data_IF_981280650653
#
_entry.id   IF_981280650653
#
_cell.length_a   1.000
_cell.length_b   1.000
_cell.length_c   1.000
_cell.angle_alpha   90.00
_cell.angle_beta   90.00
_cell.angle_gamma   90.00
#
_symmetry.space_group_name_H-M   'P 1'
#
loop_
_entity.id
_entity.type
_entity.pdbx_description
1 polymer ?
#
# COMPACT_ATOMS: atom_id res chain seq x y z
N UNK A 1 39.56 43.04 -24.34
CA UNK A 1 39.32 42.06 -24.95
C UNK A 1 40.50 40.59 -24.95
N UNK A 2 40.29 39.51 -24.21
CA UNK A 2 40.82 38.68 -24.60
C UNK A 2 39.80 37.33 -23.95
N UNK A 3 40.89 36.36 -24.76
CA UNK A 3 39.65 35.07 -24.52
C UNK A 3 40.27 34.24 -23.52
N UNK A 4 39.10 33.44 -23.32
CA UNK A 4 39.43 31.41 -23.21
C UNK A 4 37.63 31.05 -22.97
N UNK A 5 37.96 29.73 -23.59
CA UNK A 5 37.34 28.51 -23.84
C UNK A 5 36.07 27.68 -22.89
N UNK A 6 35.82 27.05 -23.75
CA UNK A 6 34.45 26.23 -23.00
C UNK A 6 34.82 24.96 -21.95
N UNK A 7 34.50 24.21 -21.32
CA UNK A 7 33.73 22.90 -21.89
C UNK A 7 32.46 23.02 -20.87
N UNK A 8 31.77 21.91 -22.35
CA UNK A 8 30.37 21.29 -21.46
C UNK A 8 30.17 20.62 -20.12
N UNK A 9 29.27 20.26 -19.45
CA UNK A 9 28.94 19.36 -18.84
C UNK A 9 27.59 18.78 -18.82
N UNK A 10 27.07 18.30 -19.76
CA UNK A 10 25.74 16.76 -19.63
C UNK A 10 25.93 16.48 -18.29
N UNK A 11 24.88 16.92 -16.98
CA UNK A 11 24.26 15.70 -16.22
C UNK A 11 23.23 15.59 -16.46
N UNK A 12 22.74 14.85 -17.03
CA UNK A 12 21.38 14.21 -16.89
C UNK A 12 21.53 13.41 -15.41
N UNK A 13 20.22 13.92 -15.03
CA UNK A 13 19.99 13.39 -13.67
C UNK A 13 19.00 12.61 -13.87
N UNK A 14 18.53 11.35 -14.50
CA UNK A 14 17.65 10.81 -14.84
C UNK A 14 17.09 10.09 -12.84
N UNK A 15 15.83 11.20 -12.58
CA UNK A 15 15.02 10.69 -11.80
C UNK A 15 14.56 9.91 -12.40
N UNK A 16 14.53 8.83 -12.93
CA UNK A 16 14.26 7.55 -12.57
C UNK A 16 13.77 6.85 -11.04
N UNK A 17 13.52 7.24 -10.17
CA UNK A 17 13.25 6.90 -9.22
C UNK A 17 12.24 5.35 -9.13
N UNK A 18 13.66 4.35 -9.16
CA UNK A 18 13.09 2.75 -10.05
C UNK A 18 12.06 2.45 -9.45
N UNK A 19 10.54 1.75 -9.58
CA UNK A 19 9.93 0.65 -9.11
C UNK A 19 10.51 -0.38 -8.85
N UNK A 20 11.68 -0.11 -8.78
CA UNK A 20 12.35 -1.51 -8.57
C UNK A 20 13.33 -1.84 -7.11
N UNK A 21 12.94 -0.06 -6.61
CA UNK A 21 13.97 0.06 -5.06
C UNK A 21 12.47 0.03 -3.98
N UNK A 22 11.29 0.06 -4.61
CA UNK A 22 9.78 -0.27 -4.14
C UNK A 22 10.16 -1.87 -3.40
N UNK A 23 10.24 -2.61 -4.52
CA UNK A 23 10.15 -3.97 -4.49
C UNK A 23 11.20 -4.90 -3.08
N UNK A 24 12.23 -3.84 -3.10
CA UNK A 24 12.78 -4.11 -1.84
C UNK A 24 12.79 -4.02 -0.80
N UNK A 25 12.13 -2.94 -0.42
CA UNK A 25 11.41 -2.66 1.10
C UNK A 25 10.61 -3.68 1.39
N UNK A 26 9.92 -3.95 0.09
CA UNK A 26 8.64 -5.39 0.58
C UNK A 26 9.64 -6.41 1.37
N UNK A 27 10.64 -6.87 0.59
CA UNK A 27 11.43 -8.13 1.09
C UNK A 27 12.01 -7.53 2.24
N UNK A 28 12.45 -6.32 2.77
CA UNK A 28 13.14 -6.63 3.84
C UNK A 28 12.17 -6.46 4.90
N UNK A 29 10.76 -6.07 5.04
CA UNK A 29 9.80 -6.50 6.22
C UNK A 29 9.57 -7.77 5.55
N UNK A 30 9.58 -8.60 4.80
CA UNK A 30 9.85 -10.18 5.00
C UNK A 30 10.57 -11.14 5.44
N UNK A 31 11.71 -10.33 5.88
CA UNK A 31 12.59 -10.74 6.09
C UNK A 31 12.80 -10.91 7.74
N UNK A 32 12.34 -9.35 8.36
CA UNK A 32 12.23 -9.75 9.81
C UNK A 32 10.91 -10.18 10.34
N UNK A 33 10.17 -11.00 9.53
CA UNK A 33 9.30 -11.89 10.57
C UNK A 33 9.60 -13.68 10.59
N UNK A 34 10.74 -13.54 10.43
CA UNK A 34 11.06 -15.01 10.35
C UNK A 34 11.87 -15.43 11.67
N UNK A 35 10.55 -15.37 12.80
CA UNK A 35 11.21 -16.32 14.46
C UNK A 35 10.40 -16.20 14.99
N UNK A 36 9.18 -18.25 14.35
CA UNK A 36 8.83 -18.35 15.39
C UNK A 36 8.21 -19.67 14.53
N UNK A 37 8.91 -20.91 14.69
CA UNK A 37 8.29 -22.62 14.52
C UNK A 37 7.87 -22.65 16.06
N UNK A 38 6.93 -23.49 15.93
CA UNK A 38 6.48 -24.00 17.24
C UNK A 38 5.21 -25.13 16.23
N UNK A 39 5.21 -26.05 16.15
CA UNK A 39 4.55 -27.33 15.70
C UNK A 39 3.41 -28.17 17.05
N UNK A 40 2.87 -29.25 15.92
CA UNK A 40 2.33 -30.29 16.85
C UNK A 40 0.98 -30.17 16.59
N UNK A 41 -0.32 -30.21 16.48
CA UNK A 41 -1.00 -31.56 16.51
C UNK A 41 -2.48 -31.85 15.83
N UNK A 42 -2.25 -32.67 15.19
CA UNK A 42 -3.54 -33.06 14.51
C UNK A 42 -4.83 -33.54 15.50
N UNK A 43 -6.07 -33.31 14.93
CA UNK A 43 -7.10 -34.11 15.06
C UNK A 43 -8.03 -33.73 14.48
N UNK A 44 -9.31 -34.74 13.86
CA UNK A 44 -9.59 -34.98 12.90
C UNK A 44 -10.94 -35.18 13.92
N UNK A 45 -12.28 -34.75 13.88
CA UNK A 45 -13.27 -35.83 14.10
C UNK A 45 -14.34 -35.29 12.74
N UNK A 46 -15.12 -36.47 12.06
CA UNK A 46 -15.97 -36.53 10.68
C UNK A 46 -17.37 -36.37 11.16
N UNK A 47 -17.84 -35.10 10.65
CA UNK A 47 -19.37 -35.05 11.23
C UNK A 47 -20.62 -34.55 9.54
N UNK A 48 -20.88 -35.43 8.96
CA UNK A 48 -21.98 -35.72 8.24
C UNK A 48 -22.46 -34.57 6.81
N UNK A 49 -22.22 -35.10 6.07
CA UNK A 49 -23.59 -34.92 4.80
C UNK A 49 -24.64 -34.27 5.19
N UNK A 50 -24.71 -32.88 4.63
CA UNK A 50 -26.31 -32.75 4.50
C UNK A 50 -26.64 -33.05 2.37
N UNK A 51 -27.45 -33.26 1.86
CA UNK A 51 -28.24 -33.75 1.32
C UNK A 51 -27.52 -32.48 0.13
N UNK A 52 -27.71 -33.26 -1.48
CA UNK A 52 -27.42 -31.97 -2.26
C UNK A 52 -29.06 -31.19 -2.77
N UNK A 53 -29.21 -30.25 -2.46
CA UNK A 53 -30.02 -29.10 -3.01
C UNK A 53 -29.43 -27.95 -3.89
N UNK A 54 -30.73 -27.58 -4.93
CA UNK A 54 -29.91 -26.91 -5.77
C UNK A 54 -29.01 -25.64 -5.79
N UNK A 55 -28.26 -26.06 -6.73
CA UNK A 55 -27.38 -24.87 -7.14
C UNK A 55 -27.89 -23.77 -8.01
N UNK A 56 -28.03 -23.01 -7.07
CA UNK A 56 -28.09 -21.74 -7.57
C UNK A 56 -26.77 -21.18 -8.57
N UNK A 57 -26.66 -20.72 -9.99
CA UNK A 57 -25.69 -20.21 -10.13
C UNK A 57 -25.24 -18.88 -9.03
N UNK A 58 -24.13 -19.45 -8.27
CA UNK A 58 -23.39 -18.71 -7.28
C UNK A 58 -22.55 -17.64 -8.37
N UNK A 59 -23.12 -16.50 -8.53
CA UNK A 59 -22.11 -15.67 -9.50
C UNK A 59 -20.59 -15.68 -8.89
N UNK A 60 -19.92 -17.03 -9.86
CA UNK A 60 -18.65 -16.18 -9.83
C UNK A 60 -18.41 -15.03 -10.55
N UNK A 61 -18.23 -14.17 -9.59
CA UNK A 61 -17.69 -13.23 -10.10
C UNK A 61 -16.26 -13.56 -10.31
N UNK A 62 -15.88 -13.77 -11.86
CA UNK A 62 -15.48 -14.39 -12.54
C UNK A 62 -13.94 -14.00 -12.11
N UNK A 63 -12.99 -14.86 -12.19
CA UNK A 63 -12.01 -15.02 -11.27
C UNK A 63 -10.99 -13.89 -11.86
N UNK A 64 -11.00 -12.83 -11.34
CA UNK A 64 -10.50 -11.57 -11.84
C UNK A 64 -8.97 -12.15 -11.13
N UNK A 65 -7.88 -12.07 -11.60
CA UNK A 65 -6.62 -12.28 -11.43
C UNK A 65 -6.51 -12.58 -10.15
N UNK A 66 -6.22 -14.29 -9.90
CA UNK A 66 -5.69 -15.07 -9.07
C UNK A 66 -5.17 -14.30 -7.57
N UNK A 67 -5.93 -13.55 -6.70
CA UNK A 67 -5.55 -13.19 -5.40
C UNK A 67 -4.38 -14.00 -4.99
N UNK A 68 -3.36 -13.58 -3.88
CA UNK A 68 -2.20 -14.62 -3.75
C UNK A 68 -2.33 -14.34 -2.51
N UNK A 69 -2.36 -15.27 -1.78
CA UNK A 69 -2.38 -14.95 -0.10
C UNK A 69 -1.10 -14.78 0.25
N UNK A 70 -0.75 -14.62 1.47
CA UNK A 70 0.13 -14.26 2.07
C UNK A 70 0.58 -12.57 2.79
N UNK A 71 1.67 -12.16 3.33
CA UNK A 71 1.88 -10.60 3.32
C UNK A 71 1.77 -9.90 1.87
N UNK A 72 0.66 -9.44 2.12
CA UNK A 72 0.20 -8.26 1.29
C UNK A 72 0.78 -6.69 1.41
N UNK A 73 0.93 -5.94 0.69
CA UNK A 73 1.25 -4.41 0.92
C UNK A 73 0.40 -3.12 0.42
N UNK A 74 0.45 -2.42 0.75
CA UNK A 74 -0.55 -1.25 0.57
C UNK A 74 0.85 -0.48 0.76
N UNK A 75 0.74 0.65 -0.29
CA UNK A 75 1.85 2.00 -0.64
C UNK A 75 0.76 2.93 -0.67
N UNK A 76 0.89 4.07 -0.25
CA UNK A 76 0.46 5.17 0.30
C UNK A 76 1.49 6.21 -0.14
N UNK A 77 0.69 7.32 -1.19
CA UNK A 77 1.59 8.55 -1.50
C UNK A 77 0.53 9.50 -0.90
N UNK A 78 1.22 10.39 -0.14
CA UNK A 78 0.19 11.61 0.38
C UNK A 78 0.97 12.89 0.27
N UNK A 79 -0.05 13.21 -0.30
CA UNK A 79 0.16 15.23 -0.78
C UNK A 79 -0.05 16.05 0.23
N UNK A 80 0.37 17.07 0.79
CA UNK A 80 -0.04 18.48 1.27
C UNK A 80 0.44 19.76 0.39
N UNK A 81 -0.89 20.82 0.12
CA UNK A 81 -0.25 20.98 -0.60
C UNK A 81 -1.37 22.11 -1.44
N UNK A 82 -1.46 23.63 -1.44
CA UNK A 82 -2.76 23.85 -2.09
C UNK A 82 -3.45 23.54 -3.35
N UNK A 83 -4.68 22.87 -3.26
CA UNK A 83 -5.40 22.53 -4.78
C UNK A 83 -7.10 22.78 -4.71
N UNK A 84 -7.89 23.63 -5.60
CA UNK A 84 -9.04 23.81 -5.42
C UNK A 84 -9.82 22.16 -4.62
N UNK A 85 -9.52 21.46 -5.14
CA UNK A 85 -10.37 20.32 -4.34
C UNK A 85 -10.17 19.70 -2.87
N UNK A 86 -9.09 20.56 -2.07
CA UNK A 86 -8.63 20.30 -0.71
C UNK A 86 -7.18 20.45 -0.71
N UNK A 87 -6.92 20.45 0.86
CA UNK A 87 -5.64 20.75 0.87
C UNK A 87 -4.45 19.36 1.33
N UNK A 88 -5.57 18.09 1.17
CA UNK A 88 -4.30 16.70 0.82
C UNK A 88 -4.87 16.23 -0.20
N UNK A 89 -3.82 15.59 -0.63
CA UNK A 89 -4.43 14.31 -1.82
C UNK A 89 -3.78 12.96 -0.77
N UNK A 90 -4.21 11.66 -1.59
CA UNK A 90 -3.88 10.67 -1.12
C UNK A 90 -4.10 9.94 -2.77
N UNK A 91 -2.69 9.01 -2.79
CA UNK A 91 -3.09 7.82 -3.80
C UNK A 91 -2.77 6.53 -3.01
N UNK A 92 -3.36 5.48 -3.57
CA UNK A 92 -3.07 4.10 -2.27
C UNK A 92 -3.17 3.24 -3.74
N UNK A 93 -1.81 1.93 -3.31
CA UNK A 93 -2.18 1.04 -4.17
C UNK A 93 -1.35 -0.17 -3.48
N UNK A 94 -2.43 -1.38 -3.60
CA UNK A 94 -2.42 -2.23 -2.99
C UNK A 94 -1.68 -3.83 -3.55
N UNK A 95 -0.96 -4.09 -3.00
CA UNK A 95 -0.25 -5.37 -3.21
C UNK A 95 -0.63 -6.95 -2.70
N UNK A 96 -0.65 -7.95 -3.91
CA UNK A 96 -0.87 -9.22 -3.24
C UNK A 96 0.52 -9.83 -2.66
N UNK A 97 0.27 -11.53 -2.34
CA UNK A 97 1.62 -11.73 -1.37
C UNK A 97 2.68 -12.26 -2.62
N UNK A 98 2.17 -11.77 -3.73
CA UNK A 98 3.28 -12.15 -5.07
C UNK A 98 4.02 -10.65 -5.36
N UNK A 99 3.27 -9.75 -4.73
CA UNK A 99 3.42 -7.74 -4.99
C UNK A 99 2.76 -7.95 -6.97
N UNK A 100 1.99 -8.55 -7.17
CA UNK A 100 0.66 -8.02 -7.85
C UNK A 100 0.10 -6.75 -7.65
N UNK A 101 0.05 -5.58 -8.01
CA UNK A 101 -1.28 -4.85 -8.04
C UNK A 101 -2.40 -5.57 -8.55
N UNK A 102 -3.55 -5.26 -7.15
CA UNK A 102 -4.57 -6.19 -7.03
C UNK A 102 -5.65 -5.02 -7.12
N UNK A 103 -5.18 -3.60 -6.21
CA UNK A 103 -6.47 -2.68 -6.47
C UNK A 103 -5.25 -1.65 -6.21
N UNK A 104 -6.25 -0.02 -6.90
CA UNK A 104 -5.47 0.94 -6.76
C UNK A 104 -6.63 2.40 -6.27
N UNK A 105 -6.23 3.40 -6.01
CA UNK A 105 -6.93 4.30 -5.75
C UNK A 105 -6.31 5.70 -5.94
N UNK A 106 -6.64 6.27 -7.15
CA UNK A 106 -5.56 7.94 -6.77
C UNK A 106 -6.39 9.13 -7.00
N UNK A 107 -6.14 10.13 -6.15
CA UNK A 107 -6.61 11.91 -6.55
C UNK A 107 -7.81 11.33 -5.57
N UNK A 108 -8.02 11.06 -4.79
CA UNK A 108 -8.36 10.95 -3.17
C UNK A 108 -7.97 12.62 -2.78
N UNK A 109 -9.13 13.34 -3.04
CA UNK A 109 -8.79 14.87 -2.53
C UNK A 109 -9.94 15.22 -1.19
N UNK A 110 -9.10 16.14 -0.20
CA UNK A 110 -10.35 17.01 0.91
C UNK A 110 -9.73 17.71 1.79
N UNK A 111 -9.78 18.48 2.48
CA UNK A 111 -9.20 19.68 3.83
C UNK A 111 -9.39 18.68 4.85
N UNK A 112 -9.33 17.25 5.12
CA UNK A 112 -8.85 16.56 6.59
C UNK A 112 -8.84 15.14 6.20
N UNK A 113 -9.55 14.47 6.80
CA UNK A 113 -9.64 12.77 6.79
C UNK A 113 -10.00 12.41 5.67
N UNK A 114 -9.06 11.51 4.71
CA UNK A 114 -8.83 10.86 3.62
C UNK A 114 -9.51 9.41 4.07
N UNK A 115 -10.49 9.07 2.92
CA UNK A 115 -10.95 7.58 3.61
C UNK A 115 -10.63 6.63 1.94
N UNK A 116 -10.48 5.48 2.35
CA UNK A 116 -10.50 4.37 0.85
C UNK A 116 -10.61 3.39 1.54
N UNK A 117 -11.33 2.32 0.49
CA UNK A 117 -11.70 1.10 0.69
C UNK A 117 -11.53 0.29 -0.90
N UNK A 118 -11.16 -0.74 -0.37
CA UNK A 118 -10.73 -1.64 -1.26
C UNK A 118 -12.04 -1.95 -2.26
N UNK A 119 -11.56 -2.77 -3.07
CA UNK A 119 -12.67 -3.82 -4.00
C UNK A 119 -12.28 -5.03 -3.94
N UNK A 120 -12.94 -5.71 -4.42
CA UNK A 120 -12.26 -7.28 -4.89
C UNK A 120 -10.84 -7.88 -4.27
N UNK A 121 -10.54 -7.88 -3.34
CA UNK A 121 -9.98 -8.08 -2.10
C UNK A 121 -10.70 -9.13 -1.19
N UNK A 122 -10.63 -10.27 -0.49
CA UNK A 122 -11.33 -11.11 0.03
C UNK A 122 -12.28 -10.22 1.27
N UNK A 123 -11.52 -9.29 1.87
CA UNK A 123 -11.88 -8.64 2.86
C UNK A 123 -11.61 -7.02 2.71
N UNK A 124 -12.91 -6.41 2.59
CA UNK A 124 -12.61 -4.73 2.91
C UNK A 124 -11.09 -4.34 3.31
N UNK A 125 -9.64 -3.80 2.64
CA UNK A 125 -9.27 -3.25 3.44
C UNK A 125 -9.67 -1.40 3.77
N UNK A 126 -9.90 -1.12 4.97
CA UNK A 126 -10.30 0.80 4.84
C UNK A 126 -9.06 1.09 5.27
N UNK A 127 -8.30 2.13 4.71
CA UNK A 127 -7.78 2.82 4.52
C UNK A 127 -8.21 4.21 5.24
N UNK A 128 -7.52 5.44 6.42
CA UNK A 128 -8.07 6.34 6.72
C UNK A 128 -6.63 7.67 6.82
N UNK A 129 -6.39 8.50 6.65
CA UNK A 129 -5.07 9.70 6.04
C UNK A 129 -5.34 10.66 6.66
N UNK A 130 -4.73 11.62 7.73
CA UNK A 130 -4.91 12.81 8.36
C UNK A 130 -6.12 12.92 9.38
N UNK A 131 -6.27 11.62 10.21
CA UNK A 131 -7.72 11.55 11.39
C UNK A 131 -6.88 11.84 12.47
N UNK A 132 -5.32 12.14 12.66
CA UNK A 132 -4.77 12.28 13.91
C UNK A 132 -4.00 11.18 14.67
N UNK A 133 -3.13 11.51 15.83
CA UNK A 133 -1.97 10.60 15.60
C UNK A 133 -0.96 9.41 15.42
N UNK A 134 -1.76 9.23 14.27
CA UNK A 134 -1.00 8.41 13.19
C UNK A 134 -1.03 9.16 11.48
N UNK A 135 -0.23 8.93 10.97
CA UNK A 135 -0.44 9.26 9.38
C UNK A 135 -1.73 8.62 9.00
N UNK A 136 -1.57 7.21 9.04
CA UNK A 136 -2.82 6.24 8.89
C UNK A 136 -3.46 5.57 9.77
N UNK A 137 -4.40 4.85 9.49
CA UNK A 137 -4.90 3.79 10.60
C UNK A 137 -5.20 2.81 9.13
N UNK A 138 -5.68 1.44 9.56
CA UNK A 138 -6.31 0.66 8.50
C UNK A 138 -7.01 -0.83 9.76
N UNK A 139 -7.80 -1.10 8.74
CA UNK A 139 -8.58 -2.33 9.21
C UNK A 139 -8.65 -3.37 7.88
N UNK A 140 -8.54 -4.73 8.24
CA UNK A 140 -8.82 -5.68 7.12
C UNK A 140 -9.18 -6.79 7.68
N UNK A 141 -10.23 -7.36 8.14
CA UNK A 141 -10.75 -8.68 8.23
C UNK A 141 -10.81 -8.24 9.82
N UNK A 142 -10.28 -8.82 10.84
CA UNK A 142 -9.70 -8.66 12.07
C UNK A 142 -8.79 -7.95 12.60
N UNK A 143 -7.86 -7.63 11.42
CA UNK A 143 -6.38 -6.87 11.77
C UNK A 143 -6.78 -5.41 11.58
N UNK A 144 -6.50 -4.65 13.03
CA UNK A 144 -6.26 -3.28 12.55
C UNK A 144 -5.26 -2.84 13.15
N UNK A 145 -4.37 -1.81 12.19
CA UNK A 145 -3.35 -1.18 12.64
C UNK A 145 -3.29 0.32 12.51
N UNK A 146 -2.10 0.28 12.52
CA UNK A 146 -1.60 1.91 12.47
C UNK A 146 0.09 2.23 11.60
N UNK A 147 0.15 3.58 11.28
CA UNK A 147 1.42 4.15 10.61
C UNK A 147 2.80 4.11 11.15
N UNK A 148 2.27 4.26 12.91
CA UNK A 148 3.55 3.84 13.77
C UNK A 148 3.84 2.97 13.58
N UNK A 149 3.12 1.23 13.69
CA UNK A 149 3.97 0.16 13.76
C UNK A 149 4.45 0.03 13.30
N UNK A 150 5.66 -0.95 13.90
CA UNK A 150 6.66 -1.63 13.69
C UNK A 150 6.08 -2.84 13.94
N UNK A 151 7.08 -4.08 13.37
CA UNK A 151 7.92 -3.64 11.78
C UNK A 151 6.84 -3.57 10.69
N UNK A 152 5.33 -3.16 10.69
CA UNK A 152 4.29 -3.28 9.67
C UNK A 152 4.38 -2.22 8.76
N UNK A 153 4.86 -1.03 9.01
CA UNK A 153 5.02 0.74 8.46
C UNK A 153 6.45 0.69 8.31
N UNK A 154 6.53 0.87 7.56
CA UNK A 154 7.34 2.20 6.64
C UNK A 154 7.60 3.45 6.44
N UNK A 155 7.69 4.30 6.90
CA UNK A 155 7.10 5.84 6.87
C UNK A 155 8.16 6.21 6.47
N UNK A 156 8.29 7.06 5.12
CA UNK A 156 8.97 8.51 4.58
C UNK A 156 9.09 9.76 5.57
N UNK A 157 9.91 10.50 4.67
CA UNK A 157 9.92 12.01 5.47
C UNK A 157 9.37 12.46 4.69
N UNK A 158 8.80 13.51 5.37
CA UNK A 158 8.01 14.83 4.05
C UNK A 158 9.23 15.30 2.85
N UNK A 159 8.47 15.00 2.24
CA UNK A 159 9.72 15.35 0.85
C UNK A 159 9.32 17.40 0.51
N UNK A 160 9.88 18.16 0.61
CA UNK A 160 9.78 19.13 0.44
C UNK A 160 9.55 19.93 -1.06
N UNK A 161 8.89 21.10 -0.90
CA UNK A 161 8.34 21.67 -2.33
C UNK A 161 9.40 21.75 -3.03
N UNK A 162 8.88 21.50 -4.79
CA UNK A 162 10.00 21.69 -5.90
C UNK A 162 9.94 23.46 -5.82
N UNK A 163 10.44 23.90 -6.72
CA UNK A 163 10.50 25.01 -7.05
C UNK A 163 9.32 25.88 -7.42
N UNK A 164 8.66 26.45 -6.69
CA UNK A 164 7.07 26.89 -7.60
C UNK A 164 5.80 26.48 -7.34
N UNK A 165 5.99 25.44 -5.98
CA UNK A 165 5.16 24.49 -5.04
C UNK A 165 5.25 24.58 -3.70
N UNK A 166 4.16 24.92 -3.22
CA UNK A 166 3.85 24.62 -1.96
C UNK A 166 3.43 22.88 -1.53
N UNK A 167 3.63 22.15 -2.13
CA UNK A 167 3.14 21.03 -2.16
C UNK A 167 4.45 19.95 -1.32
N UNK A 168 4.02 19.36 -0.52
CA UNK A 168 4.78 18.36 -0.13
C UNK A 168 4.11 17.01 -0.11
N UNK A 169 5.49 16.19 -0.31
CA UNK A 169 5.05 14.81 -0.68
C UNK A 169 5.31 13.99 0.84
N UNK A 170 4.58 12.61 1.15
CA UNK A 170 5.14 11.85 1.92
C UNK A 170 4.84 10.19 1.33
N UNK A 171 5.72 9.52 1.07
CA UNK A 171 5.88 7.79 0.72
C UNK A 171 5.51 7.22 2.18
N UNK A 172 4.43 5.91 1.78
CA UNK A 172 4.49 5.15 3.42
C UNK A 172 4.06 3.50 2.89
N UNK A 173 4.60 2.55 2.92
CA UNK A 173 4.48 1.25 2.78
C UNK A 173 4.50 0.60 3.90
N UNK A 174 2.92 -0.04 3.92
CA UNK A 174 2.74 -0.98 4.97
C UNK A 174 2.35 -2.17 4.94
N UNK A 175 2.22 -3.60 5.51
CA UNK A 175 1.96 -4.46 5.02
C UNK A 175 0.56 -5.17 6.15
N UNK A 176 0.11 -6.12 5.86
CA UNK A 176 -0.81 -6.97 6.10
C UNK A 176 -0.93 -8.37 5.54
N UNK A 177 -1.41 -9.37 6.78
CA UNK A 177 -1.66 -10.73 5.81
C UNK A 177 -2.91 -10.53 5.31
N UNK A 178 -3.01 -11.20 4.09
CA UNK A 178 -4.09 -11.85 3.24
C UNK A 178 -3.77 -12.96 2.72
#
# INVERSE_FOLDING_TARGET
MDIFDSPSAQHSSNSSLHITDKLQLFRYIKLDNHNHDNGFLQVHPSFRRPRPGRSYPDSEKSLTKRFNGGWCGVHIHLFNGENPKGSHEMNVFVYDGKQQLVWSKESIWGNGILMAESENLPAVLNINTYGGGALATFTYGDQAWDSNEKPRCSVGAWDGPSFGSSTQTLEMDCGFSC
#
